data_IF_714161700560
#
_entry.id   IF_714161700560
#
_cell.length_a   1.000
_cell.length_b   1.000
_cell.length_c   1.000
_cell.angle_alpha   90.00
_cell.angle_beta   90.00
_cell.angle_gamma   90.00
#
_symmetry.space_group_name_H-M   'P 1'
#
loop_
_entity.id
_entity.type
_entity.pdbx_description
1 polymer ?
#
# COMPACT_ATOMS: atom_id res chain seq x y z
N UNK A 1 -25.55 9.77 6.78
CA UNK A 1 -24.10 10.03 6.55
C UNK A 1 -23.55 10.22 5.32
N UNK A 2 -22.54 10.87 5.46
CA UNK A 2 -21.78 11.28 4.30
C UNK A 2 -21.21 10.06 3.71
N UNK A 3 -20.51 9.62 4.36
CA UNK A 3 -20.31 8.39 3.52
C UNK A 3 -21.35 8.11 2.66
N UNK A 4 -22.69 7.34 3.25
CA UNK A 4 -23.44 6.59 2.21
C UNK A 4 -23.55 7.83 1.04
N UNK A 5 -23.65 9.25 1.30
CA UNK A 5 -24.17 9.56 0.06
C UNK A 5 -22.97 9.30 -0.71
N UNK A 6 -21.91 9.68 -0.60
CA UNK A 6 -20.69 9.41 -1.10
C UNK A 6 -20.42 8.33 -2.10
N UNK A 7 -21.05 7.11 -1.30
CA UNK A 7 -21.12 6.06 -2.17
C UNK A 7 -22.40 5.68 -3.40
N UNK A 8 -23.64 6.71 -3.12
CA UNK A 8 -24.43 6.25 -3.80
C UNK A 8 -24.39 7.64 -5.00
N UNK A 9 -23.54 8.42 -4.75
CA UNK A 9 -22.89 9.36 -6.05
C UNK A 9 -22.23 8.90 -6.67
N UNK A 10 -21.33 7.54 -6.54
CA UNK A 10 -20.39 7.16 -7.51
C UNK A 10 -21.17 6.30 -8.34
N UNK A 11 -20.93 7.12 -10.09
CA UNK A 11 -21.12 6.58 -11.08
C UNK A 11 -20.44 4.83 -11.75
N UNK A 12 -21.64 4.46 -11.87
CA UNK A 12 -21.17 2.76 -12.39
C UNK A 12 -19.75 2.66 -13.30
N UNK A 13 -19.27 3.86 -13.57
CA UNK A 13 -17.93 3.38 -14.54
C UNK A 13 -16.76 3.45 -13.22
N UNK A 14 -17.06 4.18 -12.57
CA UNK A 14 -15.87 4.39 -11.09
C UNK A 14 -15.77 3.10 -10.45
N UNK A 15 -16.94 2.29 -10.84
CA UNK A 15 -16.84 0.95 -9.61
C UNK A 15 -16.10 0.43 -10.46
N UNK A 16 -16.35 0.31 -12.22
CA UNK A 16 -15.50 -0.60 -13.05
C UNK A 16 -14.15 -0.14 -13.19
N UNK A 17 -13.78 0.71 -13.23
CA UNK A 17 -12.65 1.42 -13.18
C UNK A 17 -11.66 0.77 -11.86
N UNK A 18 -12.53 0.55 -10.45
CA UNK A 18 -11.62 0.33 -9.50
C UNK A 18 -11.33 -1.57 -9.23
N UNK A 19 -12.64 -1.86 -10.10
CA UNK A 19 -12.51 -3.53 -10.13
C UNK A 19 -11.22 -3.65 -10.64
N UNK A 20 -11.15 -2.83 -12.26
CA UNK A 20 -10.06 -3.16 -13.34
C UNK A 20 -8.73 -2.95 -12.21
N UNK A 21 -8.42 -2.04 -11.80
CA UNK A 21 -7.15 -1.65 -10.51
C UNK A 21 -7.10 -2.48 -9.64
N UNK A 22 -8.12 -3.01 -9.17
CA UNK A 22 -7.64 -4.11 -8.07
C UNK A 22 -7.46 -5.35 -8.26
N UNK A 23 -7.78 -5.93 -9.99
CA UNK A 23 -7.89 -7.03 -10.35
C UNK A 23 -6.47 -7.09 -10.77
N UNK A 24 -6.10 -6.11 -11.03
CA UNK A 24 -4.64 -5.68 -12.10
C UNK A 24 -3.74 -6.05 -10.42
N UNK A 25 -4.00 -5.24 -9.78
CA UNK A 25 -3.09 -5.51 -8.34
C UNK A 25 -3.05 -6.88 -7.69
N UNK A 26 -4.03 -7.08 -7.90
CA UNK A 26 -4.26 -8.45 -7.05
C UNK A 26 -3.30 -9.46 -8.32
N UNK A 27 -3.26 -9.74 -10.07
CA UNK A 27 -2.41 -10.19 -11.03
C UNK A 27 -1.23 -9.93 -10.87
N UNK A 28 -0.76 -9.19 -10.28
CA UNK A 28 0.73 -7.99 -9.99
C UNK A 28 1.53 -9.37 -8.53
N UNK A 29 0.54 -9.22 -7.52
CA UNK A 29 1.22 -9.75 -6.33
C UNK A 29 0.99 -11.36 -6.40
N UNK A 30 -0.05 -11.86 -7.57
CA UNK A 30 -0.05 -13.47 -8.17
C UNK A 30 1.17 -13.66 -8.57
N UNK A 31 1.87 -13.02 -9.19
CA UNK A 31 2.84 -12.82 -10.24
C UNK A 31 4.38 -12.94 -9.15
N UNK A 32 4.18 -11.58 -8.40
CA UNK A 32 5.06 -11.49 -7.38
C UNK A 32 5.58 -12.91 -6.64
N UNK A 33 4.58 -12.77 -6.27
CA UNK A 33 4.70 -14.63 -4.87
C UNK A 33 4.60 -15.86 -5.41
N UNK A 34 4.69 -16.15 -6.93
CA UNK A 34 4.72 -16.97 -7.69
C UNK A 34 5.17 -18.35 -6.69
N UNK A 35 6.59 -18.09 -6.10
CA UNK A 35 7.26 -19.09 -5.78
C UNK A 35 7.26 -19.28 -3.89
N UNK A 36 6.48 -18.36 -3.56
CA UNK A 36 6.50 -17.83 -2.22
C UNK A 36 5.04 -18.72 -0.83
N UNK A 37 4.34 -19.33 -1.56
CA UNK A 37 3.48 -19.80 -0.79
C UNK A 37 2.33 -19.39 -0.25
N UNK A 38 2.32 -17.45 -0.51
CA UNK A 38 1.38 -16.61 -0.52
C UNK A 38 1.14 -16.05 -1.54
N UNK A 39 -0.83 -15.05 -1.25
CA UNK A 39 -0.99 -14.49 -2.67
C UNK A 39 -0.77 -13.57 -2.76
N UNK A 40 -0.84 -12.37 -1.43
CA UNK A 40 -1.10 -10.77 -0.86
C UNK A 40 0.20 -10.41 -0.68
N UNK A 41 0.11 -8.95 -0.31
CA UNK A 41 1.45 -8.45 0.16
C UNK A 41 1.14 -8.43 1.87
N UNK A 42 -0.14 -8.38 2.59
CA UNK A 42 -0.30 -8.81 3.90
C UNK A 42 0.64 -9.88 4.23
N UNK A 43 0.64 -10.71 3.46
CA UNK A 43 1.38 -12.16 4.11
C UNK A 43 3.20 -12.16 4.17
N UNK A 44 3.51 -11.00 4.11
CA UNK A 44 4.63 -10.70 3.28
C UNK A 44 5.37 -10.80 4.71
N UNK A 45 6.61 -11.35 5.29
CA UNK A 45 7.71 -11.76 6.50
C UNK A 45 8.33 -10.52 6.26
N UNK A 46 9.08 -10.00 7.14
CA UNK A 46 10.35 -8.77 7.20
C UNK A 46 10.86 -8.98 5.87
N UNK A 47 12.03 -10.06 5.77
CA UNK A 47 12.65 -10.26 4.52
C UNK A 47 12.14 -10.14 3.43
N UNK A 48 10.33 -11.01 2.96
CA UNK A 48 9.94 -9.86 1.53
C UNK A 48 9.77 -8.89 1.34
N UNK A 49 9.50 -8.13 2.81
CA UNK A 49 9.08 -6.29 2.89
C UNK A 49 10.36 -5.99 2.46
N UNK A 50 11.77 -6.08 2.58
CA UNK A 50 12.61 -5.59 1.83
C UNK A 50 12.86 -6.11 0.23
N UNK A 51 12.72 -7.39 0.13
CA UNK A 51 13.07 -7.67 -1.25
C UNK A 51 11.77 -7.07 -2.14
N UNK A 52 10.77 -7.26 -1.76
CA UNK A 52 9.66 -6.53 -2.44
C UNK A 52 8.99 -5.02 -2.44
N UNK A 53 9.33 -4.51 -1.98
CA UNK A 53 9.08 -3.14 -1.32
C UNK A 53 10.16 -2.02 -1.97
N UNK A 54 10.73 -2.13 -2.92
CA UNK A 54 11.71 -0.99 -3.26
C UNK A 54 11.13 0.28 -3.18
N UNK A 55 12.03 1.17 -2.87
CA UNK A 55 11.26 2.31 -2.62
C UNK A 55 12.24 3.55 -3.23
N UNK A 56 11.85 4.19 -4.03
CA UNK A 56 13.15 5.53 -4.72
C UNK A 56 13.56 6.39 -3.54
N UNK A 57 14.62 7.51 -3.81
CA UNK A 57 15.30 7.67 -2.81
C UNK A 57 14.57 9.28 -1.82
N UNK A 58 13.48 9.86 -2.83
CA UNK A 58 12.86 10.51 -2.03
C UNK A 58 11.34 9.67 -0.77
N UNK A 59 10.31 8.49 -1.27
CA UNK A 59 9.87 7.66 -0.28
C UNK A 59 11.21 7.20 0.91
N UNK A 60 12.42 7.02 0.53
CA UNK A 60 12.81 6.40 1.72
C UNK A 60 13.27 7.59 2.53
N UNK A 61 13.62 8.60 2.06
CA UNK A 61 13.88 10.02 2.76
C UNK A 61 12.94 10.43 3.94
N UNK A 62 11.60 10.00 3.06
CA UNK A 62 10.26 10.33 3.93
C UNK A 62 9.91 8.80 5.00
N UNK A 63 10.22 7.60 4.74
CA UNK A 63 9.71 7.19 5.75
C UNK A 63 10.99 7.07 6.80
N UNK A 64 12.27 7.60 6.65
CA UNK A 64 12.83 7.36 7.66
C UNK A 64 12.41 8.72 8.25
N UNK A 65 12.40 9.55 8.29
CA UNK A 65 11.81 11.10 8.83
C UNK A 65 10.56 10.60 9.57
N UNK A 66 9.42 9.90 8.93
CA UNK A 66 8.44 9.58 9.55
C UNK A 66 8.78 8.50 10.48
N UNK A 67 9.36 7.71 10.81
CA UNK A 67 10.26 6.69 11.57
C UNK A 67 10.53 7.58 12.56
N UNK A 68 11.30 8.35 12.31
CA UNK A 68 11.74 9.07 13.83
C UNK A 68 10.88 10.22 14.33
N UNK A 69 10.17 10.40 13.44
CA UNK A 69 8.96 11.35 13.94
C UNK A 69 8.02 10.70 14.89
N UNK A 70 7.82 9.62 14.62
CA UNK A 70 6.55 9.17 14.97
C UNK A 70 6.87 8.08 15.64
N UNK A 71 8.30 7.91 15.85
CA UNK A 71 8.29 7.01 16.75
C UNK A 71 8.20 5.34 16.60
N UNK A 72 8.16 5.08 15.30
CA UNK A 72 7.37 3.70 14.48
C UNK A 72 7.92 2.40 15.07
N UNK A 73 7.50 1.34 15.85
CA UNK A 73 7.87 0.24 15.76
C UNK A 73 8.10 -0.89 14.57
N UNK A 74 8.82 -1.88 14.65
CA UNK A 74 9.63 -2.21 13.57
C UNK A 74 8.02 -3.15 12.93
N UNK A 75 7.01 -3.38 13.51
CA UNK A 75 5.72 -3.79 13.26
C UNK A 75 5.14 -2.72 12.32
N UNK A 76 5.06 -1.40 12.94
CA UNK A 76 4.36 -0.51 12.46
C UNK A 76 4.96 -0.07 10.71
N UNK A 77 6.16 -0.08 10.95
CA UNK A 77 7.24 0.49 9.94
C UNK A 77 6.77 -0.53 8.64
N UNK A 78 6.91 -2.13 8.75
CA UNK A 78 6.97 -2.87 7.98
C UNK A 78 5.43 -3.12 7.29
N UNK A 79 4.27 -2.51 8.19
CA UNK A 79 2.83 -2.71 8.13
C UNK A 79 2.83 -1.25 6.69
N UNK A 80 3.40 -0.40 7.17
CA UNK A 80 3.54 0.97 6.41
C UNK A 80 3.94 0.55 4.99
N UNK A 81 4.77 -0.31 4.86
CA UNK A 81 5.68 -0.53 3.51
C UNK A 81 4.57 -1.74 2.67
N UNK A 82 4.18 -2.42 3.63
CA UNK A 82 2.98 -3.21 2.72
C UNK A 82 1.74 -2.42 2.63
N UNK A 83 1.28 -1.64 2.77
CA UNK A 83 -0.11 -0.93 2.82
C UNK A 83 0.46 -0.12 1.49
N UNK A 84 2.04 0.72 1.73
CA UNK A 84 2.59 1.34 0.31
C UNK A 84 3.13 0.56 -0.77
N UNK A 85 2.83 -0.77 -0.49
CA UNK A 85 3.10 -1.59 -1.76
C UNK A 85 1.64 -1.97 -2.44
N UNK A 86 0.75 -2.42 -1.25
CA UNK A 86 -0.55 -2.24 -2.30
C UNK A 86 -1.18 -1.39 -2.41
N UNK A 87 -0.94 -0.15 -2.23
CA UNK A 87 -1.12 1.48 -2.80
C UNK A 87 -0.57 1.71 -4.36
N UNK A 88 0.76 1.23 -4.33
CA UNK A 88 1.25 1.30 -5.36
C UNK A 88 1.07 0.17 -6.48
N UNK A 89 0.46 -1.09 -6.47
CA UNK A 89 0.45 -1.66 -6.89
C UNK A 89 -1.26 -1.32 -7.40
N UNK A 90 -2.21 -1.05 -6.62
CA UNK A 90 -3.88 -0.13 -7.35
C UNK A 90 -3.12 0.48 -8.32
N UNK A 91 -2.26 1.16 -8.42
CA UNK A 91 -1.61 2.75 -9.37
C UNK A 91 -1.18 1.99 -10.22
N UNK A 92 -0.55 0.95 -10.31
CA UNK A 92 0.33 0.48 -11.40
C UNK A 92 1.44 0.47 -11.43
N UNK A 93 1.97 1.00 -10.33
CA UNK A 93 3.47 1.31 -10.13
C UNK A 93 4.20 0.46 -10.00
N UNK A 94 5.87 -0.13 -10.31
CA UNK A 94 5.92 -0.46 -10.06
C UNK A 94 7.55 -0.16 -8.98
N UNK A 95 7.27 0.93 -8.65
CA UNK A 95 8.08 1.12 -7.36
C UNK A 95 6.74 1.92 -6.49
N UNK A 96 7.14 1.90 -5.04
CA UNK A 96 6.73 2.69 -4.15
C UNK A 96 7.32 4.10 -3.91
N UNK A 97 6.53 4.85 -4.55
CA UNK A 97 7.03 5.88 -4.42
C UNK A 97 6.72 7.07 -3.37
N UNK A 98 6.38 8.74 -3.23
CA UNK A 98 6.63 9.34 -1.98
C UNK A 98 5.14 9.17 -2.17
N UNK A 99 4.33 9.74 -2.84
CA UNK A 99 2.99 9.84 -2.79
C UNK A 99 2.02 8.63 -2.20
N UNK A 100 2.49 7.36 -2.37
CA UNK A 100 2.39 6.01 -2.06
C UNK A 100 2.36 6.14 -0.46
N UNK A 101 3.58 6.23 0.16
CA UNK A 101 4.37 5.92 1.28
C UNK A 101 3.24 7.28 2.18
N UNK A 102 3.42 8.22 1.24
CA UNK A 102 2.41 10.07 2.65
C UNK A 102 0.74 8.76 2.20
N UNK A 103 0.11 8.26 1.68
CA UNK A 103 -1.24 7.90 1.81
C UNK A 103 -1.23 6.93 2.79
N UNK A 104 -0.08 5.66 3.01
CA UNK A 104 0.01 4.70 3.83
C UNK A 104 0.17 5.39 4.85
N UNK A 105 0.88 6.42 5.36
CA UNK A 105 1.03 7.24 6.72
C UNK A 105 -0.12 7.67 6.83
N UNK A 106 -1.36 8.54 6.13
CA UNK A 106 -2.48 8.97 6.41
C UNK A 106 -3.26 8.11 7.23
N UNK A 107 -3.06 6.50 6.24
CA UNK A 107 -4.44 5.49 6.51
C UNK A 107 -3.75 5.30 8.22
N UNK A 108 -2.53 5.13 8.64
CA UNK A 108 -1.97 5.06 10.28
C UNK A 108 -2.06 5.72 10.94
N UNK A 109 -2.03 7.23 10.58
CA UNK A 109 -2.71 8.20 11.57
C UNK A 109 -4.05 8.35 11.93
N UNK A 110 -4.96 7.51 10.97
CA UNK A 110 -6.69 7.63 11.22
C UNK A 110 -6.65 6.41 11.95
N UNK A 111 -5.83 5.40 12.20
CA UNK A 111 -6.44 4.17 12.68
C UNK A 111 -6.43 3.97 14.25
N UNK A 112 -6.98 3.25 14.75
CA UNK A 112 -6.70 3.26 16.23
C UNK A 112 -5.03 2.13 16.66
N UNK A 113 -4.35 1.96 15.85
CA UNK A 113 -3.08 1.49 16.36
C UNK A 113 -2.49 0.93 15.03
#
# INVERSE_FOLDING_TARGET
MEYEKLMDQEPAEDSREARQRVGQARESQQRRFEDRGFLCNAEMGPADVWKFCPLDDSAKGLLQAATQRLNLSARAFHRILKVSRTIADLDGAPDITVAHLAEALQYRSRGPG
#
